data_IF_964800143956
#
_entry.id   IF_964800143956
#
_cell.length_a   1.000
_cell.length_b   1.000
_cell.length_c   1.000
_cell.angle_alpha   90.00
_cell.angle_beta   90.00
_cell.angle_gamma   90.00
#
_symmetry.space_group_name_H-M   'P 1'
#
loop_
_entity.id
_entity.type
_entity.pdbx_description
1 polymer ?
#
# COMPACT_ATOMS: atom_id res chain seq x y z
N UNK A 1 4.67 -10.23 -10.37
CA UNK A 1 3.47 -11.11 -10.25
C UNK A 1 3.56 -10.24 -11.26
N UNK A 2 3.04 -10.96 -13.03
CA UNK A 2 2.30 -10.78 -14.17
C UNK A 2 1.44 -11.32 -14.68
N UNK A 3 0.51 -10.54 -15.18
CA UNK A 3 -0.90 -11.03 -15.20
C UNK A 3 -1.89 -10.78 -16.85
N UNK A 4 -2.22 -11.31 -17.14
CA UNK A 4 -2.86 -11.19 -18.38
C UNK A 4 -4.49 -11.18 -18.24
N UNK A 5 -4.56 -10.04 -18.67
CA UNK A 5 -6.39 -9.87 -18.99
C UNK A 5 -7.10 -10.25 -20.10
N UNK A 6 -7.63 -11.18 -19.72
CA UNK A 6 -8.00 -11.63 -21.62
C UNK A 6 -9.47 -12.20 -21.51
N UNK A 7 -10.42 -12.09 -22.31
CA UNK A 7 -11.62 -11.36 -23.07
C UNK A 7 -12.42 -12.84 -22.82
N UNK A 8 -13.71 -13.10 -22.76
CA UNK A 8 -14.75 -14.32 -23.29
C UNK A 8 -13.79 -15.76 -24.17
N UNK A 9 -13.53 -14.57 -25.14
CA UNK A 9 -13.06 -15.73 -26.05
C UNK A 9 -11.36 -15.77 -25.82
N UNK A 10 -10.83 -15.80 -24.50
CA UNK A 10 -9.76 -16.18 -23.88
C UNK A 10 -8.90 -15.24 -24.83
N UNK A 11 -8.63 -14.25 -25.44
CA UNK A 11 -8.11 -13.91 -26.47
C UNK A 11 -7.29 -12.80 -25.51
N UNK A 12 -5.96 -12.39 -25.20
CA UNK A 12 -5.10 -11.56 -24.55
C UNK A 12 -5.49 -9.90 -24.99
N UNK A 13 -6.22 -9.19 -24.37
CA UNK A 13 -6.49 -8.04 -24.29
C UNK A 13 -5.21 -6.91 -23.50
N UNK A 14 -4.97 -7.59 -22.32
CA UNK A 14 -3.77 -6.56 -21.45
C UNK A 14 -2.64 -6.99 -20.80
N UNK A 15 -1.77 -7.30 -20.83
CA UNK A 15 -0.61 -7.28 -19.92
C UNK A 15 -0.74 -6.23 -18.77
N UNK A 16 -0.73 -6.87 -17.67
CA UNK A 16 -0.98 -6.22 -16.35
C UNK A 16 0.58 -7.01 -15.57
N UNK A 17 1.37 -6.01 -15.12
CA UNK A 17 2.64 -6.32 -14.60
C UNK A 17 2.30 -5.58 -12.61
N UNK A 18 3.10 -6.41 -12.14
CA UNK A 18 2.74 -5.31 -10.52
C UNK A 18 3.96 -6.27 -9.54
N UNK A 19 4.68 -4.93 -9.38
CA UNK A 19 5.83 -5.23 -8.50
C UNK A 19 5.23 -5.38 -7.21
N UNK A 20 6.06 -6.23 -6.10
CA UNK A 20 5.07 -6.61 -4.96
C UNK A 20 6.42 -7.12 -3.66
N UNK A 21 6.86 -6.71 -2.78
CA UNK A 21 7.53 -7.29 -2.16
C UNK A 21 7.66 -8.62 -1.58
N UNK A 22 8.58 -9.36 -1.28
CA UNK A 22 8.42 -10.54 -0.30
C UNK A 22 8.40 -10.11 1.00
N UNK A 23 7.26 -9.50 1.50
CA UNK A 23 7.25 -8.90 2.75
C UNK A 23 6.96 -10.09 3.85
N UNK A 24 7.04 -11.34 3.45
CA UNK A 24 7.01 -12.20 4.86
C UNK A 24 8.55 -12.79 4.73
N UNK A 25 9.42 -12.45 3.72
CA UNK A 25 10.97 -12.89 4.27
C UNK A 25 11.68 -11.38 4.84
N UNK A 26 10.93 -10.47 5.19
CA UNK A 26 11.38 -9.68 6.39
C UNK A 26 11.37 -10.00 7.68
N UNK A 27 12.55 -9.89 8.31
CA UNK A 27 12.85 -9.56 9.52
C UNK A 27 12.85 -8.94 10.76
N UNK A 28 11.83 -8.92 11.46
CA UNK A 28 11.42 -7.64 12.87
C UNK A 28 13.15 -7.42 12.96
N UNK A 29 12.69 -6.33 13.77
CA UNK A 29 14.09 -5.77 14.20
C UNK A 29 15.89 -5.64 13.21
N UNK A 30 15.49 -5.88 12.01
CA UNK A 30 16.20 -5.91 11.28
C UNK A 30 16.01 -5.18 9.87
N UNK A 31 14.55 -5.29 9.42
CA UNK A 31 14.25 -4.85 8.30
C UNK A 31 13.54 -3.87 8.42
N UNK A 32 12.24 -4.06 9.62
CA UNK A 32 11.34 -3.05 9.92
C UNK A 32 11.30 -2.99 11.89
N UNK A 33 10.60 -2.25 12.14
CA UNK A 33 10.55 -2.51 13.93
C UNK A 33 9.48 -2.72 14.02
N UNK A 34 8.14 -2.68 13.19
CA UNK A 34 6.93 -2.30 13.83
C UNK A 34 6.02 -2.74 12.80
N UNK A 35 4.72 -3.82 13.37
CA UNK A 35 3.81 -4.69 11.96
C UNK A 35 2.88 -3.54 12.43
N UNK A 36 2.51 -2.43 11.35
CA UNK A 36 1.27 -1.89 11.26
C UNK A 36 0.19 -2.86 10.75
N UNK A 37 -0.85 -2.73 11.45
CA UNK A 37 -2.26 -2.66 10.89
C UNK A 37 -3.55 -2.22 11.02
N UNK A 38 -4.03 -1.45 9.81
CA UNK A 38 -5.17 -0.91 10.48
C UNK A 38 -6.21 -1.91 9.98
N UNK A 39 -7.04 -1.83 11.47
CA UNK A 39 -8.11 -2.94 11.26
C UNK A 39 -9.28 -2.09 11.69
N UNK A 40 -10.01 -1.38 10.30
CA UNK A 40 -10.97 -0.58 10.83
C UNK A 40 -12.61 -2.02 11.19
N UNK A 41 -12.81 -1.45 12.70
CA UNK A 41 -13.78 -3.00 13.24
C UNK A 41 -15.39 -2.43 12.29
N UNK A 42 -15.57 -3.42 12.09
CA UNK A 42 -16.46 -3.45 11.37
C UNK A 42 -18.02 -2.83 11.45
N UNK A 43 -18.30 -3.17 13.14
CA UNK A 43 -19.16 -2.73 13.67
C UNK A 43 -19.49 -0.92 14.19
N UNK A 44 -17.87 -0.36 14.07
CA UNK A 44 -17.68 0.89 14.17
C UNK A 44 -18.04 1.72 13.00
N UNK A 45 -17.84 1.05 11.67
CA UNK A 45 -18.27 1.33 10.36
C UNK A 45 -19.87 1.07 9.97
N UNK A 46 -20.14 0.13 10.23
CA UNK A 46 -22.05 0.17 11.07
C UNK A 46 -22.70 1.31 11.45
N UNK A 47 -21.81 0.94 12.70
CA UNK A 47 -22.59 2.60 13.55
C UNK A 47 -22.67 4.22 12.84
N UNK A 48 -21.24 4.12 12.42
CA UNK A 48 -20.93 5.07 11.47
C UNK A 48 -22.15 5.57 10.45
N UNK A 49 -21.90 4.65 9.46
CA UNK A 49 -23.22 4.55 8.32
C UNK A 49 -24.95 4.74 8.99
N UNK A 50 -24.96 3.92 9.86
CA UNK A 50 -26.18 4.36 10.65
C UNK A 50 -26.79 5.25 11.77
N UNK A 51 -25.56 6.23 11.78
CA UNK A 51 -25.13 7.18 12.37
C UNK A 51 -25.66 8.64 11.06
N UNK A 52 -25.08 8.07 10.08
CA UNK A 52 -24.88 8.87 9.01
C UNK A 52 -26.24 9.46 8.48
N UNK A 53 -27.33 7.80 8.31
CA UNK A 53 -28.41 7.60 7.54
C UNK A 53 -29.38 8.86 8.58
N UNK A 54 -29.40 8.37 10.14
CA UNK A 54 -30.42 9.13 10.68
C UNK A 54 -30.14 10.72 10.65
N UNK A 55 -28.98 11.10 10.71
CA UNK A 55 -28.82 12.71 10.29
C UNK A 55 -28.82 13.12 9.15
N UNK A 56 -28.92 11.99 8.01
CA UNK A 56 -29.37 12.41 6.24
C UNK A 56 -27.65 13.09 6.04
N UNK A 57 -26.73 12.78 6.93
CA UNK A 57 -25.76 13.14 6.18
C UNK A 57 -25.35 12.60 4.80
N UNK A 58 -24.58 12.95 4.07
CA UNK A 58 -24.05 12.53 2.57
C UNK A 58 -22.64 11.83 3.05
N UNK A 59 -22.80 10.61 2.35
CA UNK A 59 -21.40 9.71 2.52
C UNK A 59 -20.65 9.83 1.42
N UNK A 60 -19.61 10.26 0.95
CA UNK A 60 -18.51 9.78 -0.02
C UNK A 60 -17.70 8.99 0.12
N UNK A 61 -17.48 8.06 -0.68
CA UNK A 61 -16.40 7.01 -1.05
C UNK A 61 -15.30 7.22 -1.36
N UNK A 62 -13.90 7.22 -1.02
CA UNK A 62 -12.74 6.96 -2.39
C UNK A 62 -12.23 5.67 -2.51
N UNK A 63 -11.77 5.70 -3.28
CA UNK A 63 -10.64 4.67 -3.71
C UNK A 63 -9.40 5.19 -4.40
N UNK A 64 -8.11 5.06 -3.36
CA UNK A 64 -7.24 5.64 -3.69
C UNK A 64 -5.88 4.96 -4.32
N UNK A 65 -5.86 5.37 -5.82
CA UNK A 65 -5.02 4.49 -6.71
C UNK A 65 -3.42 4.74 -6.10
N UNK A 66 -3.16 3.33 -5.77
CA UNK A 66 -1.68 3.26 -5.60
C UNK A 66 -1.54 3.71 -4.30
N UNK A 67 -2.27 3.63 -3.30
CA UNK A 67 -1.95 4.16 -2.05
C UNK A 67 -0.52 3.83 -1.38
N UNK A 68 -0.38 3.05 -1.33
CA UNK A 68 1.39 2.40 -0.56
C UNK A 68 2.21 3.45 -1.71
N UNK A 69 2.13 3.75 -2.65
CA UNK A 69 3.57 4.19 -3.36
C UNK A 69 3.07 5.68 -3.31
N UNK A 70 2.24 6.47 -2.19
CA UNK A 70 2.06 7.85 -2.26
C UNK A 70 3.20 8.10 -0.98
N UNK A 71 3.16 6.71 0.22
CA UNK A 71 3.75 6.96 1.60
C UNK A 71 5.07 6.65 0.94
N UNK A 72 6.28 8.01 1.68
CA UNK A 72 7.55 7.64 1.58
C UNK A 72 7.87 6.28 2.55
N UNK A 73 8.96 5.80 2.18
CA UNK A 73 9.50 4.65 3.51
C UNK A 73 10.28 5.66 3.90
N UNK A 74 10.70 5.81 5.68
CA UNK A 74 11.16 6.07 6.48
C UNK A 74 12.39 5.33 6.91
N UNK A 75 12.70 4.51 6.63
CA UNK A 75 13.69 3.06 6.68
C UNK A 75 13.82 2.88 5.31
N UNK A 76 15.20 2.31 5.37
CA UNK A 76 15.90 2.07 4.04
C UNK A 76 15.85 0.53 3.52
N UNK A 77 15.04 0.23 2.39
CA UNK A 77 15.24 -0.82 2.16
C UNK A 77 15.27 -1.50 0.78
N UNK A 78 15.77 -2.59 0.99
CA UNK A 78 16.38 -2.92 -0.53
C UNK A 78 15.91 -3.94 -1.30
N UNK A 79 15.59 -4.03 -2.55
CA UNK A 79 15.12 -5.47 -2.87
C UNK A 79 16.14 -6.13 -4.24
N UNK A 80 15.87 -7.13 -4.43
CA UNK A 80 16.68 -8.13 -5.55
C UNK A 80 16.41 -7.27 -6.59
N UNK A 81 17.09 -7.66 -7.44
CA UNK A 81 16.67 -7.11 -8.82
C UNK A 81 15.31 -7.89 -9.02
N UNK A 82 14.38 -7.31 -9.78
CA UNK A 82 13.44 -8.99 -10.66
C UNK A 82 13.47 -9.33 -11.67
N UNK A 83 12.95 -10.53 -11.39
CA UNK A 83 13.26 -11.12 -13.02
C UNK A 83 12.72 -10.57 -13.90
N UNK A 84 13.77 -10.51 -14.93
CA UNK A 84 13.69 -9.95 -16.21
C UNK A 84 13.99 -8.46 -16.61
N UNK A 85 14.58 -8.02 -14.87
CA UNK A 85 15.11 -6.61 -15.33
C UNK A 85 17.18 -6.79 -14.40
N UNK A 86 16.75 -7.94 -14.86
CA UNK A 86 18.65 -8.20 -14.00
C UNK A 86 19.82 -7.43 -14.77
N UNK A 87 20.25 -6.93 -14.49
CA UNK A 87 21.43 -6.13 -14.98
C UNK A 87 22.53 -7.18 -15.52
N UNK A 88 22.93 -7.73 -16.35
CA UNK A 88 23.88 -9.20 -16.75
C UNK A 88 25.62 -8.59 -16.05
N UNK A 89 25.51 -7.60 -16.43
CA UNK A 89 26.89 -6.58 -15.49
C UNK A 89 27.39 -7.04 -14.09
N UNK A 90 25.62 -7.08 -13.06
CA UNK A 90 26.09 -6.59 -12.53
C UNK A 90 24.80 -7.36 -11.51
N UNK A 91 25.36 -8.20 -11.39
CA UNK A 91 23.98 -9.92 -10.84
C UNK A 91 23.88 -9.13 -9.83
N UNK A 92 24.92 -8.95 -8.69
CA UNK A 92 24.86 -8.69 -7.20
C UNK A 92 24.01 -7.33 -6.59
N UNK A 93 23.68 -6.65 -7.94
CA UNK A 93 23.12 -4.83 -7.91
C UNK A 93 21.60 -5.41 -6.68
N UNK A 94 21.44 -4.62 -5.58
CA UNK A 94 20.31 -4.28 -5.39
C UNK A 94 19.39 -2.64 -5.45
N UNK A 95 18.47 -3.07 -5.37
CA UNK A 95 17.72 -1.91 -5.63
C UNK A 95 17.22 -1.25 -4.57
N UNK A 96 17.42 0.36 -3.97
CA UNK A 96 16.87 0.71 -2.87
C UNK A 96 15.29 0.98 -3.28
N UNK A 97 14.48 1.14 -2.10
CA UNK A 97 12.95 1.64 -2.45
C UNK A 97 12.96 3.19 -1.96
N UNK A 98 12.21 4.12 -2.37
CA UNK A 98 12.11 5.25 -2.35
C UNK A 98 10.95 5.27 -1.51
N UNK A 99 10.01 4.55 -2.24
CA UNK A 99 8.52 4.76 -1.89
C UNK A 99 7.98 3.32 -1.22
N UNK A 100 6.83 3.45 -0.43
CA UNK A 100 6.57 2.08 -0.12
C UNK A 100 5.67 1.40 -1.04
N UNK A 101 6.26 -0.31 -0.88
CA UNK A 101 5.49 -1.00 -1.70
C UNK A 101 4.82 -1.63 -1.27
N UNK A 102 3.93 -2.64 -2.28
CA UNK A 102 2.84 -3.74 -1.57
C UNK A 102 3.76 -4.76 -0.91
N UNK A 103 2.88 -5.17 -0.08
CA UNK A 103 3.71 -6.71 0.49
C UNK A 103 4.44 -6.65 1.64
N UNK A 104 5.67 -4.69 1.93
CA UNK A 104 6.37 -4.62 2.73
C UNK A 104 5.24 -4.35 3.92
N UNK A 105 5.90 -4.87 5.47
CA UNK A 105 5.09 -5.20 6.74
C UNK A 105 5.24 -3.45 6.79
N UNK A 106 6.28 -2.47 6.58
CA UNK A 106 5.67 -0.87 7.23
C UNK A 106 5.18 -0.06 6.10
N UNK A 107 4.40 -0.48 4.93
CA UNK A 107 3.66 0.09 3.48
C UNK A 107 2.77 0.38 4.21
N UNK A 108 1.63 -0.33 5.14
CA UNK A 108 0.34 0.28 6.13
C UNK A 108 0.73 1.72 6.27
N UNK A 109 1.49 1.84 7.31
CA UNK A 109 2.30 2.72 8.25
C UNK A 109 2.58 4.33 7.19
N UNK A 110 3.03 3.69 6.34
CA UNK A 110 3.73 5.10 5.57
C UNK A 110 2.93 5.31 4.88
N UNK A 111 1.64 4.88 4.39
CA UNK A 111 0.26 5.36 4.04
C UNK A 111 -0.37 6.33 5.02
N UNK A 112 -0.96 5.61 6.28
CA UNK A 112 -1.17 6.29 7.48
C UNK A 112 -0.93 7.42 7.86
N UNK A 113 0.60 7.49 7.97
CA UNK A 113 1.67 8.47 8.22
C UNK A 113 1.12 9.65 7.13
N UNK A 114 1.72 9.27 5.79
CA UNK A 114 0.87 10.50 4.79
C UNK A 114 -0.08 10.91 4.77
N UNK A 115 -0.97 10.11 4.62
CA UNK A 115 -2.87 10.85 4.90
C UNK A 115 -3.33 11.26 6.10
N UNK A 116 -2.51 11.32 6.99
CA UNK A 116 -2.80 11.56 8.08
C UNK A 116 -1.76 12.74 7.91
N UNK A 117 -1.13 13.34 7.98
CA UNK A 117 -0.30 14.67 7.42
C UNK A 117 -1.68 15.40 6.77
N UNK A 118 -1.88 15.03 5.35
CA UNK A 118 -2.78 15.53 4.48
C UNK A 118 -3.69 15.90 5.05
N UNK A 119 -4.75 15.40 5.73
CA UNK A 119 -5.77 15.34 6.62
C UNK A 119 -5.55 16.33 7.61
N UNK A 120 -4.43 16.43 8.21
CA UNK A 120 -3.99 17.65 8.97
C UNK A 120 -3.80 19.14 8.71
N UNK A 121 -2.97 19.02 7.55
CA UNK A 121 -2.85 20.29 6.85
C UNK A 121 -4.31 20.84 6.31
N UNK A 122 -5.23 19.76 6.11
CA UNK A 122 -6.67 20.21 5.71
C UNK A 122 -7.13 20.70 6.54
N UNK A 123 -7.37 20.97 7.92
CA UNK A 123 -7.85 21.20 9.45
C UNK A 123 -8.14 20.12 9.98
N UNK A 124 -8.44 18.46 9.49
CA UNK A 124 -9.11 18.11 10.48
C UNK A 124 -7.85 17.27 11.95
N UNK A 125 -8.51 17.37 12.98
CA UNK A 125 -7.89 16.21 14.02
C UNK A 125 -8.22 14.95 14.51
N UNK A 126 -6.88 14.19 14.74
CA UNK A 126 -7.05 13.04 15.60
C UNK A 126 -8.21 12.78 16.13
N UNK A 127 -8.85 11.85 16.06
CA UNK A 127 -9.39 11.39 17.96
C UNK A 127 -7.92 11.18 18.96
N UNK A 128 -8.03 11.85 20.00
CA UNK A 128 -7.60 10.38 20.93
C UNK A 128 -7.83 9.12 21.60
#
# INVERSE_FOLDING_TARGET
MVMEKKDEDQTVIRNKARLVAKGYAQKEGIDFEESFALVACLEVVWIFIAYAAHKYFPIYQMDVKTAFLNGPLKEEVYVAQPEGFVDPDHLENVYRLRKALYGLKQAPRAWYDELSKFLTSKGFTKDE
#
